data_IF_663973419173
#
_entry.id   IF_663973419173
#
_cell.length_a   1.000
_cell.length_b   1.000
_cell.length_c   1.000
_cell.angle_alpha   90.00
_cell.angle_beta   90.00
_cell.angle_gamma   90.00
#
_symmetry.space_group_name_H-M   'P 1'
#
loop_
_entity.id
_entity.type
_entity.pdbx_description
1 polymer ?
#
# COMPACT_ATOMS: atom_id res chain seq x y z
N UNK A 1 -14.34 10.24 -5.59
CA UNK A 1 -14.34 10.66 -5.03
C UNK A 1 -14.20 11.64 -4.39
N UNK A 2 -14.46 11.97 -4.69
CA UNK A 2 -14.21 12.99 -4.43
C UNK A 2 -15.12 13.74 -3.18
N UNK A 3 -15.40 13.51 -3.30
CA UNK A 3 -16.27 14.72 -2.29
C UNK A 3 -17.13 14.22 -1.31
N UNK A 4 -16.71 13.06 -0.77
CA UNK A 4 -17.09 12.49 0.22
C UNK A 4 -17.48 13.58 1.65
N UNK A 5 -18.26 14.34 1.76
CA UNK A 5 -17.94 15.39 2.80
C UNK A 5 -18.57 14.96 4.04
N UNK A 6 -18.68 13.84 4.12
CA UNK A 6 -19.01 13.43 5.61
C UNK A 6 -18.27 11.78 6.22
N UNK A 7 -17.34 12.16 5.54
CA UNK A 7 -16.40 10.99 5.90
C UNK A 7 -15.63 11.54 7.32
N UNK A 8 -15.61 11.05 7.89
CA UNK A 8 -14.86 11.02 9.29
C UNK A 8 -13.63 9.83 9.92
N UNK A 9 -12.81 11.01 10.15
CA UNK A 9 -11.89 9.63 10.53
C UNK A 9 -11.01 9.65 11.94
N UNK A 10 -10.43 8.28 12.34
CA UNK A 10 -9.94 8.70 13.49
C UNK A 10 -8.63 7.77 13.57
N UNK A 11 -7.92 8.65 14.47
CA UNK A 11 -6.79 8.48 14.59
C UNK A 11 -5.80 9.06 13.55
N UNK A 12 -5.00 8.90 13.17
CA UNK A 12 -4.15 9.35 11.75
C UNK A 12 -4.87 9.74 10.34
N UNK A 13 -6.15 9.04 10.33
CA UNK A 13 -6.66 9.18 8.85
C UNK A 13 -6.12 7.51 7.85
N UNK A 14 -5.52 8.26 7.22
CA UNK A 14 -4.64 7.05 6.18
C UNK A 14 -4.07 6.37 6.67
N UNK A 15 -4.26 4.83 6.94
CA UNK A 15 -3.78 4.13 7.97
C UNK A 15 -3.05 3.51 7.26
N UNK A 16 -3.02 3.15 5.39
CA UNK A 16 -2.17 2.22 5.04
C UNK A 16 -0.89 3.49 4.00
N UNK A 17 0.48 2.53 4.47
CA UNK A 17 1.39 3.51 3.86
C UNK A 17 1.91 2.70 3.00
N UNK A 18 2.57 3.11 2.07
CA UNK A 18 3.14 2.18 0.76
C UNK A 18 4.42 1.68 1.38
N UNK A 19 4.64 0.61 0.76
CA UNK A 19 5.76 -0.34 1.01
C UNK A 19 6.40 -0.53 -0.33
N UNK A 20 5.60 -0.19 -1.72
CA UNK A 20 6.85 -0.69 -2.72
C UNK A 20 5.86 -0.28 -3.74
N UNK A 21 6.25 0.52 -5.12
CA UNK A 21 6.00 0.77 -6.21
C UNK A 21 6.27 0.36 -7.27
N UNK A 22 5.89 -0.44 -8.19
CA UNK A 22 6.38 -0.86 -9.88
C UNK A 22 5.70 -0.33 -11.02
N UNK A 23 6.45 -0.39 -11.87
CA UNK A 23 5.54 -0.19 -13.56
C UNK A 23 6.57 -0.79 -14.24
N UNK A 24 5.32 -0.39 -15.40
CA UNK A 24 6.54 -0.87 -16.84
C UNK A 24 5.51 -0.12 -17.70
N UNK A 25 6.11 1.13 -18.19
CA UNK A 25 5.83 1.69 -19.48
C UNK A 25 5.46 0.85 -20.61
N UNK A 26 6.37 -0.20 -21.42
CA UNK A 26 6.48 -0.74 -22.41
C UNK A 26 5.27 -2.38 -22.07
N UNK A 27 5.15 -2.49 -20.87
CA UNK A 27 4.04 -3.27 -20.89
C UNK A 27 2.74 -2.81 -20.00
N UNK A 28 2.52 -1.70 -19.69
CA UNK A 28 1.31 -0.87 -19.34
C UNK A 28 0.92 -1.28 -18.20
N UNK A 29 1.85 -1.48 -17.08
CA UNK A 29 1.27 -2.02 -15.97
C UNK A 29 1.85 -1.50 -14.39
N UNK A 30 1.17 -1.77 -13.78
CA UNK A 30 1.73 -1.00 -12.58
C UNK A 30 1.04 -1.78 -11.21
N UNK A 31 2.14 -1.67 -10.38
CA UNK A 31 1.68 -2.59 -8.48
C UNK A 31 2.08 -1.35 -7.89
N UNK A 32 1.34 -1.55 -6.91
CA UNK A 32 2.01 -1.03 -5.62
C UNK A 32 1.52 -1.93 -4.29
N UNK A 33 2.29 -1.78 -3.43
CA UNK A 33 2.35 -2.75 -2.05
C UNK A 33 1.59 -1.65 -1.29
N UNK A 34 0.94 -1.93 -0.40
CA UNK A 34 0.47 -1.15 0.83
C UNK A 34 0.41 -1.45 2.06
N UNK A 35 0.88 -1.73 2.98
CA UNK A 35 0.38 -1.63 4.63
C UNK A 35 0.01 -1.03 5.25
N UNK A 36 -0.97 -1.59 6.57
CA UNK A 36 -1.60 -0.79 7.55
C UNK A 36 -1.42 -1.55 8.82
N UNK A 37 -1.01 -0.88 9.76
CA UNK A 37 -0.36 -1.40 11.10
C UNK A 37 -1.69 -1.60 11.56
N UNK A 38 -2.32 -3.08 12.46
CA UNK A 38 -3.37 -3.25 12.97
C UNK A 38 -3.09 -4.17 13.87
N UNK A 39 -2.53 -3.31 15.24
CA UNK A 39 -2.68 -4.14 16.97
C UNK A 39 -1.20 -4.64 16.46
N UNK A 40 -1.06 -6.35 16.67
CA UNK A 40 0.08 -6.80 16.31
C UNK A 40 0.18 -7.50 14.83
N UNK A 41 -0.64 -6.84 13.89
CA UNK A 41 -0.70 -7.38 12.56
C UNK A 41 -0.53 -6.19 11.64
N UNK A 42 -0.16 -6.67 10.52
CA UNK A 42 0.08 -5.98 9.62
C UNK A 42 -0.57 -6.52 8.22
N UNK A 43 -1.53 -5.65 7.85
CA UNK A 43 -2.51 -6.28 6.53
C UNK A 43 -2.05 -5.58 5.50
N UNK A 44 -1.84 -5.85 4.44
CA UNK A 44 -0.64 -6.18 3.15
C UNK A 44 -1.92 -5.98 2.39
N UNK A 45 -1.69 -4.72 1.18
CA UNK A 45 -2.90 -4.73 -0.20
C UNK A 45 -1.67 -4.81 -0.96
N UNK A 46 -2.16 -5.42 -1.84
CA UNK A 46 -1.61 -5.29 -3.33
C UNK A 46 -2.55 -5.14 -4.12
N UNK A 47 -2.20 -3.95 -5.03
CA UNK A 47 -3.21 -3.14 -6.14
C UNK A 47 -2.21 -3.37 -7.60
N UNK A 48 -3.11 -4.50 -8.65
CA UNK A 48 -2.28 -4.74 -10.12
C UNK A 48 -3.41 -3.74 -10.84
N UNK A 49 -2.69 -3.02 -11.23
CA UNK A 49 -3.17 -2.04 -12.57
C UNK A 49 -2.68 -2.31 -13.94
N UNK A 50 -3.46 -3.00 -15.12
CA UNK A 50 -2.65 -2.75 -16.56
C UNK A 50 -3.59 -2.40 -17.21
N UNK A 51 -3.24 -1.56 -18.04
CA UNK A 51 -3.76 -1.26 -19.53
C UNK A 51 -3.80 -2.05 -20.75
N UNK A 52 -4.70 -2.31 -21.09
CA UNK A 52 -5.52 -3.25 -22.02
C UNK A 52 -5.28 -2.68 -23.70
N UNK A 53 -4.69 -3.50 -24.54
CA UNK A 53 -5.12 -2.75 -25.81
C UNK A 53 -6.24 -2.11 -26.19
N UNK A 54 -7.26 -2.31 -25.56
CA UNK A 54 -8.00 -0.97 -26.21
C UNK A 54 -8.58 0.24 -25.32
N UNK A 55 -7.60 0.41 -24.73
CA UNK A 55 -7.33 1.54 -23.84
C UNK A 55 -7.89 1.34 -22.46
N UNK A 56 -8.09 0.48 -22.26
CA UNK A 56 -9.31 0.49 -20.77
C UNK A 56 -7.91 -0.29 -19.62
N UNK A 57 -8.87 -0.22 -18.51
CA UNK A 57 -8.12 -0.71 -17.14
C UNK A 57 -8.21 -2.28 -16.78
N UNK A 58 -7.42 -2.86 -16.41
CA UNK A 58 -8.15 -3.94 -15.53
C UNK A 58 -7.35 -3.78 -14.32
N UNK A 59 -7.65 -3.87 -13.27
CA UNK A 59 -7.58 -3.56 -11.55
C UNK A 59 -8.04 -4.78 -10.86
N UNK A 60 -6.44 -5.04 -10.04
CA UNK A 60 -6.53 -6.45 -9.12
C UNK A 60 -6.67 -6.11 -8.05
N UNK A 61 -7.22 -6.31 -6.70
CA UNK A 61 -6.62 -6.57 -5.55
C UNK A 61 -6.35 -7.45 -4.61
N UNK A 62 -5.71 -7.40 -3.82
CA UNK A 62 -5.68 -8.50 -2.69
C UNK A 62 -5.19 -8.00 -1.75
N UNK A 63 -5.54 -8.38 -0.40
CA UNK A 63 -5.36 -8.63 1.01
C UNK A 63 -5.10 -8.99 1.56
N UNK A 64 -3.87 -9.12 2.56
CA UNK A 64 -3.20 -10.63 3.23
C UNK A 64 -3.14 -10.06 4.31
N UNK A 65 -3.27 -10.83 6.03
CA UNK A 65 -2.71 -10.21 6.94
C UNK A 65 -1.06 -10.84 7.43
N UNK A 66 -0.47 -10.36 8.08
CA UNK A 66 0.74 -10.78 8.56
C UNK A 66 1.02 -10.39 9.62
N UNK A 67 0.78 -11.40 11.10
CA UNK A 67 0.91 -11.78 11.84
C UNK A 67 1.81 -11.63 12.62
N UNK A 68 2.18 -11.18 13.95
CA UNK A 68 3.05 -10.67 14.83
C UNK A 68 4.22 -9.88 14.46
N UNK A 69 3.81 -8.90 13.13
CA UNK A 69 4.69 -8.36 12.58
C UNK A 69 4.52 -6.93 12.64
N UNK A 70 5.43 -5.95 12.37
CA UNK A 70 5.26 -4.41 12.47
C UNK A 70 5.93 -4.04 10.83
N UNK A 71 5.70 -2.47 10.77
CA UNK A 71 5.83 -1.77 10.04
C UNK A 71 6.94 -0.71 10.62
N UNK A 72 8.33 -1.67 9.31
CA UNK A 72 9.61 -0.41 10.16
C UNK A 72 9.55 0.37 8.62
N UNK A 73 9.87 1.96 9.38
CA UNK A 73 10.27 3.29 8.34
C UNK A 73 11.97 3.34 8.65
N UNK A 74 12.72 3.14 7.09
CA UNK A 74 13.91 3.58 7.17
C UNK A 74 13.99 4.99 7.09
N UNK A 75 14.61 5.58 7.62
CA UNK A 75 15.24 7.21 7.35
C UNK A 75 16.69 7.34 7.15
N UNK A 76 16.35 8.66 6.11
CA UNK A 76 17.97 9.40 5.27
C UNK A 76 17.70 10.28 5.77
N UNK A 77 18.43 11.02 6.99
CA UNK A 77 18.44 12.70 6.62
C UNK A 77 16.89 13.48 6.85
N UNK A 78 16.13 11.96 8.03
CA UNK A 78 15.44 13.08 8.56
C UNK A 78 13.83 12.25 7.65
N UNK A 79 14.21 11.94 6.47
CA UNK A 79 12.96 11.09 5.26
C UNK A 79 13.12 10.09 5.37
N UNK A 80 11.57 9.65 5.68
CA UNK A 80 11.64 8.01 5.28
C UNK A 80 11.79 7.73 3.80
N UNK A 81 12.68 7.22 3.47
CA UNK A 81 13.44 7.01 2.15
C UNK A 81 12.65 5.11 1.76
N UNK A 82 12.28 4.28 2.83
CA UNK A 82 11.61 3.09 2.41
C UNK A 82 10.79 2.29 3.80
N UNK A 83 9.96 1.48 3.39
CA UNK A 83 9.66 0.98 4.36
C UNK A 83 9.40 -0.62 4.26
N UNK A 84 9.64 -1.17 5.55
CA UNK A 84 9.79 -2.81 5.43
C UNK A 84 8.85 -3.71 6.67
N UNK A 85 8.16 -4.62 6.22
CA UNK A 85 7.65 -5.33 7.30
C UNK A 85 7.95 -5.94 7.84
N UNK A 86 8.75 -6.40 9.07
CA UNK A 86 9.26 -7.38 10.16
C UNK A 86 8.44 -8.39 11.07
N UNK A 87 9.17 -9.30 11.27
CA UNK A 87 8.69 -10.04 12.16
C UNK A 87 8.87 -9.66 13.24
N UNK A 88 7.95 -10.20 14.21
CA UNK A 88 7.93 -9.63 15.54
C UNK A 88 8.03 -11.10 16.72
N UNK A 89 9.15 -11.31 17.06
CA UNK A 89 9.08 -12.50 18.15
C UNK A 89 8.89 -12.25 19.88
#
# INVERSE_FOLDING_TARGET
KKNVKDIVFWGNGDTFKLISKASSESESWMKSTKAMQAGESVVVQVTTQQQNIDGTYSIAEALTTVTNAIIVEHFTEGVVTSRTIEKRN
#
